data_IF_000409458157
#
_entry.id   IF_000409458157
#
_cell.length_a   1.000
_cell.length_b   1.000
_cell.length_c   1.000
_cell.angle_alpha   90.00
_cell.angle_beta   90.00
_cell.angle_gamma   90.00
#
_symmetry.space_group_name_H-M   'P 1'
#
loop_
_entity.id
_entity.type
_entity.pdbx_description
1 polymer ?
#
# COMPACT_ATOMS: atom_id res chain seq x y z
N UNK A 1 -5.19 8.15 -12.31
CA UNK A 1 -4.82 9.52 -13.46
C UNK A 1 -3.40 8.59 -13.89
N UNK A 2 -2.49 8.26 -13.00
CA UNK A 2 -1.11 6.98 -13.67
C UNK A 2 -1.88 5.76 -14.81
N UNK A 3 -2.62 5.41 -14.20
CA UNK A 3 -2.95 4.17 -15.11
C UNK A 3 -3.85 4.44 -16.11
N UNK A 4 -4.54 5.46 -16.42
CA UNK A 4 -5.65 5.73 -17.69
C UNK A 4 -4.04 6.54 -18.60
N UNK A 5 -3.00 8.00 -18.04
CA UNK A 5 -2.49 7.91 -19.01
C UNK A 5 -1.61 6.82 -19.72
N UNK A 6 -1.31 5.96 -18.92
CA UNK A 6 -0.09 4.80 -19.33
C UNK A 6 -1.32 4.21 -20.25
N UNK A 7 -2.38 3.69 -20.24
CA UNK A 7 -3.24 2.95 -20.37
C UNK A 7 -2.62 1.50 -19.85
N UNK A 8 -2.43 1.22 -18.84
CA UNK A 8 -2.10 0.35 -17.84
C UNK A 8 -2.81 -0.17 -16.55
N UNK A 9 -3.78 -1.19 -16.84
CA UNK A 9 -4.84 -1.89 -15.95
C UNK A 9 -4.01 -1.84 -13.79
N UNK A 10 -4.83 -2.15 -13.36
CA UNK A 10 -4.19 -2.22 -12.12
C UNK A 10 -4.58 -3.48 -11.85
N UNK A 11 -3.90 -4.11 -10.86
CA UNK A 11 -4.19 -5.41 -10.25
C UNK A 11 -5.08 -5.46 -9.37
N UNK A 12 -6.41 -5.84 -9.40
CA UNK A 12 -7.34 -6.39 -8.89
C UNK A 12 -7.33 -6.48 -7.38
N UNK A 13 -6.24 -7.25 -6.91
CA UNK A 13 -5.81 -8.46 -5.71
C UNK A 13 -5.01 -6.96 -4.87
N UNK A 14 -4.99 -5.89 -4.91
CA UNK A 14 -4.45 -5.05 -4.39
C UNK A 14 -4.71 -3.66 -3.67
N UNK A 15 -4.77 -3.25 -2.80
CA UNK A 15 -5.13 -2.45 -1.42
C UNK A 15 -4.15 -1.55 -2.00
N UNK A 16 -4.24 -0.13 -1.82
CA UNK A 16 -3.22 1.09 -1.65
C UNK A 16 -3.71 1.90 -0.78
N UNK A 17 -2.88 2.40 0.67
CA UNK A 17 -3.64 3.35 1.09
C UNK A 17 -2.09 4.08 1.85
N UNK A 18 -1.94 5.52 1.84
CA UNK A 18 -0.62 6.36 2.31
C UNK A 18 -1.37 7.94 2.29
N UNK A 19 -0.75 8.97 2.67
CA UNK A 19 -0.69 10.09 2.32
C UNK A 19 0.45 10.40 1.31
N UNK A 20 0.34 10.95 0.46
CA UNK A 20 1.44 11.74 -0.73
C UNK A 20 1.67 13.43 -0.28
N UNK A 21 3.09 13.72 -0.27
CA UNK A 21 3.68 14.96 -0.30
C UNK A 21 4.19 15.12 -1.69
N UNK A 22 4.20 16.68 -1.63
CA UNK A 22 4.25 17.31 -3.01
C UNK A 22 5.83 16.97 -3.30
N UNK A 23 6.79 16.29 -2.72
CA UNK A 23 7.68 16.04 -3.15
C UNK A 23 7.85 14.29 -3.94
N UNK A 24 6.70 13.72 -3.76
CA UNK A 24 6.19 12.32 -3.92
C UNK A 24 6.56 11.10 -3.04
N UNK A 25 6.96 11.71 -1.68
CA UNK A 25 7.25 11.20 -0.28
C UNK A 25 5.45 10.20 0.10
N UNK A 26 6.03 9.17 0.62
CA UNK A 26 4.71 8.38 0.93
C UNK A 26 4.77 8.84 2.45
N UNK A 27 4.12 8.85 3.16
CA UNK A 27 3.75 9.33 4.54
C UNK A 27 2.47 8.65 5.43
N UNK A 28 3.19 7.68 6.90
CA UNK A 28 2.72 7.15 7.11
C UNK A 28 1.21 7.51 7.91
N UNK A 29 -0.28 6.65 7.88
CA UNK A 29 -1.06 7.19 8.54
C UNK A 29 -1.78 6.34 9.60
N UNK A 30 -2.16 7.32 10.24
CA UNK A 30 -3.00 6.48 11.62
C UNK A 30 -3.51 4.98 11.12
N UNK A 31 -3.84 4.29 12.27
CA UNK A 31 -4.78 2.63 12.08
C UNK A 31 -4.54 2.16 11.22
N UNK A 32 -3.18 1.92 10.25
CA UNK A 32 -2.50 0.79 9.41
C UNK A 32 -2.97 -0.40 9.80
N UNK A 33 -2.66 -0.78 10.68
CA UNK A 33 -3.06 -2.05 11.25
C UNK A 33 -5.01 -2.57 11.08
N UNK A 34 -5.55 -1.64 11.41
CA UNK A 34 -6.79 -1.84 11.35
C UNK A 34 -7.30 -1.68 9.36
N UNK A 35 -6.39 -1.33 8.95
CA UNK A 35 -6.48 -1.12 7.19
C UNK A 35 -6.26 -2.37 6.85
N UNK A 36 -5.20 -3.25 7.34
CA UNK A 36 -4.92 -4.15 6.75
C UNK A 36 -5.27 -5.61 6.99
N UNK A 37 -6.40 -5.38 8.05
CA UNK A 37 -7.63 -6.15 8.94
C UNK A 37 -8.61 -6.55 7.33
N UNK A 38 -9.04 -4.77 7.53
CA UNK A 38 -10.09 -4.62 6.59
C UNK A 38 -9.99 -5.35 5.24
N UNK A 39 -8.27 -5.41 4.73
CA UNK A 39 -8.55 -5.60 3.39
C UNK A 39 -8.36 -6.41 3.28
N UNK A 40 -7.56 -7.32 3.95
CA UNK A 40 -7.85 -9.30 4.57
C UNK A 40 -9.23 -9.64 4.39
N UNK A 41 -10.01 -8.80 5.46
CA UNK A 41 -11.71 -9.32 5.25
C UNK A 41 -11.92 -8.51 3.84
N UNK A 42 -11.87 -8.18 3.17
CA UNK A 42 -12.67 -8.40 1.94
C UNK A 42 -12.17 -9.24 0.62
N UNK A 43 -10.69 -9.37 1.39
CA UNK A 43 -10.56 -11.17 -0.18
C UNK A 43 -8.88 -10.13 -0.62
N UNK A 44 -8.54 -8.77 -0.50
CA UNK A 44 -6.83 -8.40 -1.09
C UNK A 44 -6.28 -9.55 -0.96
N UNK A 45 -4.95 -9.69 -1.44
CA UNK A 45 -4.03 -10.74 -1.56
C UNK A 45 -2.71 -9.41 -1.05
N UNK A 46 -2.71 -8.69 -1.36
CA UNK A 46 -1.59 -7.64 -0.92
C UNK A 46 -2.08 -6.05 -0.26
N UNK A 47 -1.35 -5.00 0.26
CA UNK A 47 -1.82 -4.36 0.40
C UNK A 47 -0.40 -3.49 0.24
N UNK A 48 -0.51 -2.44 -0.24
CA UNK A 48 0.98 -1.43 -0.58
C UNK A 48 0.64 -0.02 0.46
N UNK A 49 1.36 0.16 1.38
CA UNK A 49 1.48 1.07 2.61
C UNK A 49 2.77 1.77 2.59
N UNK A 50 2.67 2.70 3.71
CA UNK A 50 3.70 3.50 4.16
C UNK A 50 4.94 2.38 4.55
N UNK A 51 6.04 2.74 4.32
CA UNK A 51 7.20 2.28 4.75
C UNK A 51 7.29 2.44 6.16
N UNK A 52 7.03 3.41 6.74
CA UNK A 52 6.93 3.83 8.71
C UNK A 52 5.80 3.18 8.87
N UNK A 53 5.12 2.94 8.02
CA UNK A 53 3.77 2.09 8.76
C UNK A 53 3.87 0.57 8.63
N UNK A 54 4.77 -0.41 7.75
CA UNK A 54 4.98 -1.47 7.66
C UNK A 54 6.35 -1.68 9.01
N UNK A 55 6.88 -0.95 9.05
CA UNK A 55 7.97 -0.59 10.55
C UNK A 55 7.34 -1.20 11.43
N UNK A 56 6.57 0.04 11.71
CA UNK A 56 5.46 -0.31 13.15
C UNK A 56 4.62 -1.12 13.43
N UNK A 57 4.55 -1.73 12.47
CA UNK A 57 3.64 -3.41 12.58
C UNK A 57 4.31 -4.39 11.91
N UNK A 58 5.50 -4.00 12.39
CA UNK A 58 6.34 -5.32 11.79
C UNK A 58 6.84 -6.93 12.79
N UNK A 59 5.84 -6.29 13.82
CA UNK A 59 5.63 -7.48 14.87
C UNK A 59 4.15 -7.87 14.94
N UNK A 60 3.27 -7.47 14.21
CA UNK A 60 1.75 -7.64 14.05
C UNK A 60 1.87 -8.91 13.40
N UNK A 61 1.22 -10.15 13.18
CA UNK A 61 1.04 -11.07 12.51
C UNK A 61 0.07 -11.10 11.46
N UNK A 62 0.32 -10.23 10.16
CA UNK A 62 -0.73 -10.44 9.14
C UNK A 62 -1.08 -11.72 8.48
N UNK A 63 -1.36 -12.40 8.70
CA UNK A 63 -1.72 -13.95 7.89
C UNK A 63 -2.65 -13.55 6.85
N UNK A 64 -1.94 -14.14 5.73
CA UNK A 64 -3.05 -14.39 4.79
C UNK A 64 -3.01 -13.30 3.73
N UNK A 65 -1.96 -11.95 3.89
CA UNK A 65 -2.14 -10.42 3.25
C UNK A 65 -0.92 -10.02 3.24
N UNK A 66 -0.29 -9.92 2.03
CA UNK A 66 1.11 -9.33 1.63
C UNK A 66 1.17 -7.74 1.92
N UNK A 67 1.90 -7.37 2.83
CA UNK A 67 2.16 -5.75 3.48
C UNK A 67 3.65 -5.53 2.81
N UNK A 68 3.31 -4.38 2.02
CA UNK A 68 4.32 -3.97 0.54
C UNK A 68 4.64 -2.30 1.07
N UNK A 69 5.81 -2.08 1.75
CA UNK A 69 6.38 -0.92 2.45
C UNK A 69 6.92 0.02 1.02
N UNK A 70 5.96 1.24 0.97
CA UNK A 70 6.71 2.11 0.23
C UNK A 70 7.02 3.42 0.68
N UNK A 71 8.05 4.25 -0.32
CA UNK A 71 8.68 5.56 0.85
C UNK A 71 8.16 6.77 -0.83
N UNK A 72 7.96 6.49 -1.62
CA UNK A 72 7.83 7.15 -2.16
C UNK A 72 6.33 6.63 -3.62
N UNK A 73 6.26 7.54 -4.27
CA UNK A 73 4.86 7.56 -5.58
C UNK A 73 5.83 6.48 -6.36
N UNK A 74 7.20 6.73 -6.85
CA UNK A 74 7.97 6.30 -8.37
C UNK A 74 8.23 4.52 -7.44
N UNK A 75 8.08 4.35 -6.23
CA UNK A 75 8.54 3.06 -5.70
C UNK A 75 7.40 2.65 -5.76
N UNK A 76 5.67 3.36 -5.43
CA UNK A 76 4.79 2.61 -5.42
C UNK A 76 4.21 2.42 -7.00
N UNK A 77 4.62 2.89 -8.18
CA UNK A 77 4.24 2.51 -9.50
C UNK A 77 5.11 1.62 -9.93
N UNK A 78 6.25 1.59 -9.58
CA UNK A 78 7.62 0.23 -9.71
C UNK A 78 6.35 -1.04 -9.07
N UNK A 79 6.20 -1.37 -7.96
CA UNK A 79 5.22 -2.32 -7.05
C UNK A 79 3.86 -2.57 -7.45
N UNK A 80 2.93 -1.74 -8.65
CA UNK A 80 1.71 -1.73 -8.61
C UNK A 80 1.30 -2.47 -10.18
N UNK A 81 2.67 -1.78 -11.22
CA UNK A 81 2.19 -1.92 -12.52
C UNK A 81 3.61 -3.10 -12.93
#
# INVERSE_FOLDING_TARGET
VISSVKNLPLPREVAVFGEVGLSGEIRSVSQAGARVREARSLGFEAVLMPEGNRQQLQNENFKGIKCLGVSSVRQALLEVF
#
